data_IF_843089622972
#
_entry.id   IF_843089622972
#
_cell.length_a   1.000
_cell.length_b   1.000
_cell.length_c   1.000
_cell.angle_alpha   90.00
_cell.angle_beta   90.00
_cell.angle_gamma   90.00
#
_symmetry.space_group_name_H-M   'P 1'
#
loop_
_entity.id
_entity.type
_entity.pdbx_description
1 polymer ?
#
# COMPACT_ATOMS: atom_id res chain seq x y z
N UNK A 1 8.99 6.00 16.16
CA UNK A 1 8.44 4.81 16.48
C UNK A 1 8.24 4.07 14.88
N UNK A 2 8.88 3.30 14.28
CA UNK A 2 8.82 2.67 13.54
C UNK A 2 7.75 1.50 13.43
N UNK A 3 6.94 1.43 11.95
CA UNK A 3 5.51 0.95 11.77
C UNK A 3 5.73 -0.38 12.10
N UNK A 4 6.75 -1.38 11.57
CA UNK A 4 7.06 -2.48 11.93
C UNK A 4 7.33 -3.12 13.73
N UNK A 5 8.04 -2.11 14.25
CA UNK A 5 8.57 -2.50 15.57
C UNK A 5 7.85 -2.52 16.90
N UNK A 6 7.53 -3.27 17.65
CA UNK A 6 6.79 -3.02 18.53
C UNK A 6 6.62 -2.02 19.98
N UNK A 7 6.42 -1.66 20.49
CA UNK A 7 4.30 -1.92 19.86
C UNK A 7 3.90 -1.03 18.74
N UNK A 8 3.08 -1.87 18.10
CA UNK A 8 2.57 -1.75 16.62
C UNK A 8 1.90 -1.02 16.68
N UNK A 9 1.57 0.26 16.07
CA UNK A 9 0.17 0.90 15.32
C UNK A 9 -0.63 0.13 14.30
N UNK A 10 -1.08 -0.81 14.73
CA UNK A 10 -1.51 -1.61 13.52
C UNK A 10 -2.83 -0.99 12.84
N UNK A 11 -2.82 -0.82 11.73
CA UNK A 11 -3.60 0.14 10.75
C UNK A 11 -4.98 -0.23 10.73
N UNK A 12 -6.04 -1.11 11.04
CA UNK A 12 -7.39 -1.64 11.67
C UNK A 12 -7.27 -0.60 13.26
N UNK A 13 -6.76 -0.75 13.82
CA UNK A 13 -6.77 0.05 15.05
C UNK A 13 -6.63 2.04 14.54
N UNK A 14 -5.63 2.02 13.93
CA UNK A 14 -5.76 3.30 13.19
C UNK A 14 -6.82 3.90 12.75
N UNK A 15 -7.37 2.74 11.89
CA UNK A 15 -8.70 3.42 10.88
C UNK A 15 -9.62 3.73 12.12
N UNK A 16 -9.79 2.68 13.08
CA UNK A 16 -10.68 2.95 13.95
C UNK A 16 -10.79 4.34 14.40
N UNK A 17 -9.66 4.59 14.81
CA UNK A 17 -9.11 6.82 15.61
C UNK A 17 -9.74 7.38 14.34
N UNK A 18 -9.45 7.28 12.97
CA UNK A 18 -9.40 8.52 12.17
C UNK A 18 -11.19 7.86 11.97
N UNK A 19 -11.53 7.15 11.59
CA UNK A 19 -12.92 7.13 11.45
C UNK A 19 -14.08 8.14 13.12
N UNK A 20 -12.99 7.63 14.27
CA UNK A 20 -13.69 8.41 15.42
C UNK A 20 -13.50 9.97 14.84
N UNK A 21 -12.66 10.50 14.78
CA UNK A 21 -12.13 12.16 14.27
C UNK A 21 -12.45 12.31 13.34
N UNK A 22 -12.45 12.16 12.26
CA UNK A 22 -13.68 11.74 11.28
C UNK A 22 -15.66 12.09 11.45
N UNK A 23 -15.69 11.75 12.62
CA UNK A 23 -17.31 11.95 12.90
C UNK A 23 -17.53 13.08 13.85
N UNK A 24 -16.03 13.91 14.00
CA UNK A 24 -16.44 15.22 15.11
C UNK A 24 -16.00 16.32 14.06
N UNK A 25 -16.76 17.42 14.30
CA UNK A 25 -16.75 18.71 14.26
C UNK A 25 -15.51 19.21 14.45
N UNK A 26 -15.26 18.98 15.63
CA UNK A 26 -13.94 19.87 16.31
C UNK A 26 -12.82 19.40 17.23
N UNK A 27 -12.04 19.44 16.92
CA UNK A 27 -10.56 19.03 17.75
C UNK A 27 -11.23 18.37 18.89
N UNK A 28 -10.72 16.58 19.03
CA UNK A 28 -11.35 16.26 19.89
C UNK A 28 -10.12 16.11 21.26
N UNK A 29 -10.40 15.79 22.35
CA UNK A 29 -9.44 15.82 23.43
C UNK A 29 -9.03 14.22 23.18
N UNK A 30 -7.48 13.86 24.15
CA UNK A 30 -6.89 12.54 23.86
C UNK A 30 -7.90 11.81 24.73
N UNK A 31 -8.27 12.27 25.89
CA UNK A 31 -9.30 11.05 27.04
C UNK A 31 -10.52 11.08 26.27
N UNK A 32 -10.69 11.39 25.39
CA UNK A 32 -12.28 11.17 24.66
C UNK A 32 -12.11 10.40 23.60
N UNK A 33 -10.95 10.05 23.33
CA UNK A 33 -10.54 9.25 21.80
C UNK A 33 -10.27 8.15 22.91
N UNK A 34 -9.69 8.02 24.34
CA UNK A 34 -8.89 7.04 24.89
C UNK A 34 -10.62 6.45 25.21
N UNK A 35 -11.25 7.11 25.99
CA UNK A 35 -12.65 6.24 26.54
C UNK A 35 -13.17 5.71 25.62
N UNK A 36 -13.72 6.53 24.58
CA UNK A 36 -14.79 5.93 23.37
C UNK A 36 -13.98 4.89 22.53
N UNK A 37 -12.54 4.63 22.57
CA UNK A 37 -12.31 3.56 21.69
C UNK A 37 -11.61 2.28 22.95
N UNK A 38 -11.72 2.64 24.32
CA UNK A 38 -11.05 1.20 24.99
C UNK A 38 -11.82 2.08 26.34
N UNK A 39 -13.11 1.49 26.33
CA UNK A 39 -13.67 1.72 27.45
C UNK A 39 -13.81 0.91 28.90
N UNK A 40 -12.64 -0.15 28.79
CA UNK A 40 -12.69 -1.24 29.68
C UNK A 40 -11.29 -1.14 29.90
N UNK A 41 -10.38 -0.08 29.49
CA UNK A 41 -8.98 -0.10 29.94
C UNK A 41 -9.11 1.35 31.35
N UNK A 42 -8.69 0.59 32.63
CA UNK A 42 -8.67 1.44 33.63
C UNK A 42 -7.57 2.26 33.24
N UNK A 43 -7.93 3.66 33.62
CA UNK A 43 -6.39 4.47 33.87
C UNK A 43 -5.26 3.86 34.45
N UNK A 44 -3.83 4.10 33.40
CA UNK A 44 -3.02 2.56 33.61
C UNK A 44 -2.21 4.18 33.20
N UNK A 45 -0.91 3.71 33.93
CA UNK A 45 0.46 4.41 33.40
C UNK A 45 0.96 3.89 31.70
N UNK A 46 0.12 3.32 31.33
CA UNK A 46 0.79 2.24 30.37
C UNK A 46 -0.07 2.99 28.79
N UNK A 47 1.01 3.41 27.85
CA UNK A 47 0.23 3.41 26.46
C UNK A 47 -0.72 2.99 26.28
N UNK A 48 -1.42 3.22 25.57
CA UNK A 48 -2.78 2.25 24.79
C UNK A 48 -2.78 2.42 23.21
N UNK A 49 -3.31 1.24 22.68
CA UNK A 49 -3.33 1.54 21.23
C UNK A 49 -4.02 2.97 20.88
N UNK A 50 -4.66 3.59 21.56
CA UNK A 50 -5.33 5.37 20.74
C UNK A 50 -4.14 5.70 20.93
N UNK A 51 -3.08 5.81 21.81
CA UNK A 51 -1.74 6.82 21.59
C UNK A 51 -1.19 6.06 20.68
N UNK A 52 -0.96 4.87 20.27
CA UNK A 52 0.24 4.66 19.50
C UNK A 52 -0.33 4.77 17.97
N UNK A 53 -2.01 4.83 17.72
CA UNK A 53 -2.17 5.10 16.75
C UNK A 53 -2.38 6.39 16.73
N UNK A 54 -2.71 7.44 17.40
CA UNK A 54 -2.58 8.69 16.98
C UNK A 54 -0.83 9.40 17.16
N UNK A 55 0.14 8.33 17.60
CA UNK A 55 1.75 8.67 17.45
C UNK A 55 1.83 8.55 15.75
N UNK A 56 1.37 7.39 15.46
CA UNK A 56 1.54 7.00 14.23
C UNK A 56 0.66 8.30 13.20
N UNK A 57 -0.47 8.60 13.00
CA UNK A 57 -0.78 9.67 12.73
C UNK A 57 0.24 10.76 12.47
N UNK A 58 0.33 11.28 13.40
CA UNK A 58 1.32 12.50 13.96
C UNK A 58 2.45 12.35 13.32
N UNK A 59 3.14 11.23 13.66
CA UNK A 59 4.51 10.75 12.45
C UNK A 59 4.61 11.29 10.80
N UNK A 60 3.30 10.62 10.25
CA UNK A 60 2.98 10.35 9.32
C UNK A 60 2.06 11.29 8.57
N UNK A 61 2.35 12.95 9.26
CA UNK A 61 1.48 13.94 9.12
C UNK A 61 -0.13 14.20 8.69
N UNK A 62 -0.37 12.82 9.24
CA UNK A 62 -2.13 12.97 8.92
C UNK A 62 -2.79 13.27 10.30
N UNK A 63 -2.33 13.35 11.33
CA UNK A 63 -2.94 14.15 12.85
C UNK A 63 -2.09 14.94 13.06
N UNK A 64 -2.58 16.34 14.20
CA UNK A 64 -1.84 16.91 14.92
C UNK A 64 -2.46 16.71 16.21
N UNK A 65 -1.83 17.51 17.27
CA UNK A 65 -2.21 17.59 18.86
C UNK A 65 -2.61 19.58 18.47
N UNK A 66 -3.58 19.85 18.60
CA UNK A 66 -4.14 21.18 18.74
C UNK A 66 -4.24 21.53 20.27
N UNK A 67 -4.51 22.87 20.48
CA UNK A 67 -4.67 23.89 21.90
C UNK A 67 -3.59 23.48 22.90
N UNK A 68 -2.35 23.67 22.65
CA UNK A 68 -1.17 22.70 23.79
C UNK A 68 -1.08 21.59 24.04
N UNK A 69 -1.61 20.67 23.04
CA UNK A 69 -1.11 19.45 23.21
C UNK A 69 -2.54 18.37 23.97
N UNK A 70 -3.60 19.45 23.86
CA UNK A 70 -5.03 18.30 24.73
C UNK A 70 -5.98 18.04 23.79
N UNK A 71 -6.00 18.31 22.73
CA UNK A 71 -6.49 17.91 21.64
C UNK A 71 -6.27 17.51 20.35
N UNK A 72 -6.78 16.53 19.42
CA UNK A 72 -6.95 15.59 17.93
C UNK A 72 -7.34 16.05 16.85
N UNK A 73 -6.76 16.99 16.23
CA UNK A 73 -7.60 16.95 14.67
C UNK A 73 -6.98 16.22 13.57
N UNK A 74 -7.60 15.63 12.62
CA UNK A 74 -7.24 14.84 11.30
C UNK A 74 -6.56 16.14 10.70
N UNK A 75 -5.78 16.07 9.64
CA UNK A 75 -4.80 16.75 9.09
C UNK A 75 -4.31 16.20 7.60
N UNK A 76 -3.81 17.33 6.89
CA UNK A 76 -3.34 16.44 5.19
C UNK A 76 -4.47 15.82 4.57
N UNK A 77 -4.06 14.81 3.98
CA UNK A 77 -5.04 14.11 3.14
C UNK A 77 -5.98 13.33 3.85
N UNK A 78 -5.78 13.42 5.15
CA UNK A 78 -6.83 13.06 5.91
C UNK A 78 -8.11 14.46 6.73
N UNK A 79 -8.00 15.41 6.36
CA UNK A 79 -8.40 16.83 6.69
C UNK A 79 -9.73 16.76 6.67
N UNK A 80 -10.03 15.98 5.27
CA UNK A 80 -11.63 16.51 5.07
C UNK A 80 -12.04 14.79 5.01
N UNK A 81 -11.59 13.98 5.27
CA UNK A 81 -12.18 12.20 5.31
C UNK A 81 -13.45 12.47 6.13
N UNK A 82 -14.13 11.17 5.31
CA UNK A 82 -15.67 10.46 6.27
C UNK A 82 -15.29 9.51 6.71
N UNK A 83 -15.96 9.46 7.73
CA UNK A 83 -15.78 8.15 8.63
C UNK A 83 -16.46 7.02 8.43
N UNK A 84 -16.64 7.03 6.65
CA UNK A 84 -17.55 5.66 6.05
C UNK A 84 -16.62 5.53 4.95
N UNK A 85 -15.04 6.53 4.43
CA UNK A 85 -14.66 6.21 3.55
C UNK A 85 -13.35 5.31 3.33
N UNK A 86 -13.12 4.25 3.81
CA UNK A 86 -11.95 3.33 3.93
C UNK A 86 -10.97 3.55 2.52
N UNK A 87 -11.34 3.88 1.71
CA UNK A 87 -10.12 4.16 -0.09
C UNK A 87 -9.83 5.54 0.29
N UNK A 88 -10.57 6.78 0.41
CA UNK A 88 -9.77 7.79 1.22
C UNK A 88 -8.42 7.38 1.90
N UNK A 89 -8.99 6.86 3.20
CA UNK A 89 -7.99 6.01 4.08
C UNK A 89 -7.03 5.59 3.95
N UNK A 90 -7.04 4.28 3.28
CA UNK A 90 -6.17 3.81 2.06
C UNK A 90 -5.28 4.70 1.64
N UNK A 91 -5.69 5.78 0.59
CA UNK A 91 -5.09 6.60 0.09
C UNK A 91 -4.18 7.30 0.55
N UNK A 92 -4.52 7.96 2.01
CA UNK A 92 -3.86 8.88 2.78
C UNK A 92 -2.62 8.38 3.23
N UNK A 93 -3.00 7.14 4.05
CA UNK A 93 -1.83 6.66 4.42
C UNK A 93 -0.94 5.57 3.56
N UNK A 94 -1.39 5.16 2.14
CA UNK A 94 -0.44 5.04 1.46
C UNK A 94 0.78 6.14 0.60
N UNK A 95 -0.19 7.17 0.77
CA UNK A 95 0.62 8.55 0.45
C UNK A 95 1.73 9.17 1.09
N UNK A 96 1.29 9.14 2.81
CA UNK A 96 2.03 9.33 3.65
C UNK A 96 3.43 8.12 3.70
N UNK A 97 3.08 6.91 3.89
CA UNK A 97 4.27 5.85 3.87
C UNK A 97 5.22 5.96 2.56
N UNK A 98 4.70 6.37 1.87
CA UNK A 98 5.82 6.15 0.16
C UNK A 98 6.51 7.40 0.01
N UNK A 99 5.62 8.47 0.66
CA UNK A 99 6.50 9.92 0.67
C UNK A 99 6.18 10.79 -0.85
N UNK A 100 4.74 10.68 -1.05
CA UNK A 100 3.64 11.18 -2.15
C UNK A 100 3.18 12.61 -1.58
N UNK A 101 2.56 12.94 -3.19
CA UNK A 101 1.72 13.99 -2.65
C UNK A 101 2.85 15.27 -1.83
N UNK A 102 3.89 15.70 -2.07
CA UNK A 102 4.31 16.44 -0.87
C UNK A 102 4.55 16.34 1.11
N UNK A 103 4.22 14.70 0.88
CA UNK A 103 4.51 14.33 1.94
C UNK A 103 5.89 14.11 1.99
N UNK A 104 7.19 14.69 3.25
CA UNK A 104 8.02 14.35 4.02
C UNK A 104 8.00 12.46 4.29
N UNK A 105 9.69 11.79 3.57
CA UNK A 105 8.98 10.25 3.98
C UNK A 105 9.31 10.15 5.89
N UNK A 106 8.63 10.07 5.88
CA UNK A 106 8.61 9.73 7.46
C UNK A 106 9.80 8.06 7.69
N UNK A 107 10.70 8.75 8.40
CA UNK A 107 11.71 7.65 8.74
C UNK A 107 11.13 6.40 9.64
N UNK A 108 10.07 6.67 10.16
CA UNK A 108 9.10 5.44 10.83
C UNK A 108 8.85 4.65 9.93
N UNK A 109 8.82 5.04 8.30
CA UNK A 109 8.38 3.89 7.42
C UNK A 109 9.55 3.04 6.64
N UNK A 110 10.46 3.80 7.29
CA UNK A 110 11.70 2.92 6.14
C UNK A 110 11.69 1.53 6.18
N UNK A 111 11.73 0.72 6.97
CA UNK A 111 11.63 -0.60 7.27
C UNK A 111 10.50 -1.04 6.45
N UNK A 112 9.17 -0.61 6.40
CA UNK A 112 8.06 -1.08 5.64
C UNK A 112 8.43 -1.16 4.22
N UNK A 113 8.53 0.72 4.21
CA UNK A 113 9.03 0.98 2.71
C UNK A 113 9.56 -0.42 1.58
N UNK A 114 11.34 -1.33 2.90
CA UNK A 114 12.05 -1.72 2.16
C UNK A 114 11.56 -3.15 1.83
N UNK A 115 10.38 -3.69 2.97
CA UNK A 115 10.00 -4.96 3.15
C UNK A 115 8.85 -4.94 1.95
N UNK A 116 7.97 -4.04 1.69
CA UNK A 116 6.87 -3.82 0.74
C UNK A 116 7.66 -3.69 -1.10
N UNK A 117 8.90 -3.30 -1.01
CA UNK A 117 9.77 -3.44 -2.23
C UNK A 117 10.15 -4.58 -2.82
N UNK A 118 10.81 -5.80 -1.53
CA UNK A 118 11.00 -6.88 -1.70
C UNK A 118 9.90 -7.53 -2.03
N UNK A 119 8.89 -7.56 -1.20
CA UNK A 119 7.63 -7.98 -1.56
C UNK A 119 6.74 -8.15 -2.43
N UNK A 120 7.00 -6.63 -3.45
CA UNK A 120 6.34 -6.71 -4.43
C UNK A 120 6.92 -7.21 -5.71
N UNK A 121 8.19 -7.39 -5.47
CA UNK A 121 9.36 -8.36 -6.96
C UNK A 121 8.57 -9.83 -6.63
N UNK A 122 8.15 -10.04 -5.63
CA UNK A 122 7.86 -11.68 -5.53
C UNK A 122 6.19 -12.62 -6.84
N UNK A 123 6.67 -13.52 -7.18
CA UNK A 123 5.28 -13.71 -7.92
C UNK A 123 4.05 -14.07 -6.96
N UNK A 124 2.87 -13.49 -7.32
CA UNK A 124 2.09 -13.79 -6.85
C UNK A 124 1.09 -14.84 -7.68
N UNK A 125 1.47 -15.03 -8.61
CA UNK A 125 0.71 -16.18 -9.04
C UNK A 125 1.50 -17.84 -8.68
N UNK A 126 2.95 -18.08 -8.69
CA UNK A 126 3.34 -19.46 -7.90
C UNK A 126 3.22 -18.83 -6.52
N UNK A 127 3.32 -18.62 -5.83
CA UNK A 127 4.06 -18.25 -4.52
C UNK A 127 2.24 -17.51 -3.79
N UNK A 128 2.36 -18.05 -2.23
CA UNK A 128 1.92 -17.65 -1.12
C UNK A 128 2.53 -17.59 -0.03
N UNK A 129 2.62 -16.72 1.18
CA UNK A 129 3.89 -16.78 1.71
C UNK A 129 3.50 -16.49 3.09
N UNK A 130 3.99 -17.49 4.13
CA UNK A 130 3.74 -17.17 5.50
C UNK A 130 5.48 -17.01 6.51
N UNK A 131 5.54 -17.27 7.13
CA UNK A 131 6.51 -16.79 8.29
C UNK A 131 8.00 -17.56 7.94
N UNK A 132 7.75 -18.90 7.64
CA UNK A 132 8.59 -19.76 7.78
C UNK A 132 8.77 -19.87 5.80
N UNK A 133 7.91 -19.50 5.11
CA UNK A 133 8.80 -19.47 3.65
C UNK A 133 9.69 -18.13 3.62
N UNK A 134 8.95 -17.15 4.49
CA UNK A 134 9.61 -15.93 4.24
C UNK A 134 11.04 -16.06 4.56
N UNK A 135 10.74 -16.61 5.95
CA UNK A 135 12.45 -16.56 6.95
C UNK A 135 13.70 -17.63 6.23
N UNK A 136 13.08 -18.91 5.06
CA UNK A 136 14.05 -18.95 4.61
C UNK A 136 14.24 -18.62 2.91
N UNK A 137 13.49 -17.45 2.48
CA UNK A 137 13.45 -16.88 1.43
C UNK A 137 14.17 -15.57 1.46
N UNK A 138 13.88 -15.37 2.31
CA UNK A 138 14.36 -13.54 2.72
C UNK A 138 16.26 -13.37 3.04
N UNK A 139 16.22 -14.35 3.53
CA UNK A 139 17.71 -14.57 3.73
C UNK A 139 18.63 -14.49 2.25
N UNK A 140 18.22 -14.80 0.72
CA UNK A 140 19.24 -14.95 -0.02
C UNK A 140 18.88 -14.06 -1.09
N UNK A 141 18.22 -13.33 -0.79
CA UNK A 141 17.48 -12.16 -1.91
C UNK A 141 17.43 -10.84 -1.56
N UNK A 142 18.19 -10.38 -0.47
CA UNK A 142 18.16 -9.14 0.02
C UNK A 142 19.19 -8.23 -0.75
N UNK A 143 19.35 -7.66 -1.66
CA UNK A 143 20.74 -7.32 -2.65
C UNK A 143 21.42 -5.97 -1.88
N UNK A 144 20.81 -5.43 -0.20
CA UNK A 144 22.11 -4.67 0.57
C UNK A 144 22.73 -5.78 1.34
N UNK A 145 22.08 -6.93 1.58
CA UNK A 145 22.19 -8.49 2.30
C UNK A 145 21.75 -8.08 3.94
N UNK A 146 20.86 -6.87 4.22
CA UNK A 146 19.79 -6.56 5.30
C UNK A 146 18.42 -7.40 5.11
N UNK A 147 18.51 -7.96 6.02
CA UNK A 147 16.88 -8.69 6.57
C UNK A 147 15.66 -7.83 7.27
N UNK A 148 14.84 -7.79 6.08
CA UNK A 148 14.01 -6.21 6.57
C UNK A 148 12.96 -7.58 7.72
N UNK A 149 12.78 -8.57 7.43
CA UNK A 149 12.21 -9.59 8.55
C UNK A 149 13.16 -10.16 9.20
N UNK A 150 13.26 -9.94 10.29
CA UNK A 150 14.65 -10.22 10.96
C UNK A 150 13.80 -11.68 12.05
N UNK A 151 12.53 -11.69 12.23
CA UNK A 151 11.45 -12.38 12.89
C UNK A 151 10.18 -12.50 13.12
N UNK A 152 9.26 -13.31 13.35
CA UNK A 152 7.95 -13.28 12.97
C UNK A 152 7.17 -12.09 14.02
N UNK A 153 7.52 -11.32 14.75
CA UNK A 153 7.12 -10.31 15.16
C UNK A 153 6.91 -9.17 14.47
N UNK A 154 7.89 -8.81 13.28
CA UNK A 154 7.59 -8.17 12.28
C UNK A 154 6.75 -8.59 11.13
N UNK A 155 6.43 -10.04 10.94
CA UNK A 155 5.93 -10.21 9.70
C UNK A 155 4.05 -9.99 9.85
N UNK A 156 3.52 -10.13 11.18
CA UNK A 156 1.92 -10.30 11.05
C UNK A 156 2.21 -8.51 10.91
N UNK A 157 2.19 -7.34 11.29
CA UNK A 157 2.78 -6.10 11.51
C UNK A 157 2.80 -5.96 9.67
N UNK A 158 3.57 -6.04 9.31
CA UNK A 158 3.72 -6.12 7.58
C UNK A 158 2.39 -6.58 7.05
N UNK A 159 1.99 -7.40 7.06
CA UNK A 159 0.56 -8.17 6.42
C UNK A 159 -0.45 -7.24 6.31
N UNK A 160 -0.26 -7.18 7.70
CA UNK A 160 -1.72 -5.79 7.72
C UNK A 160 -1.27 -4.30 7.47
N UNK A 161 -0.30 -3.89 7.33
CA UNK A 161 0.35 -2.85 6.82
C UNK A 161 0.33 -2.74 4.94
N UNK A 162 0.84 -4.23 4.48
CA UNK A 162 0.51 -4.04 3.22
C UNK A 162 -0.86 -4.02 2.37
N UNK A 163 -1.56 -5.00 3.60
CA UNK A 163 -3.12 -5.55 3.16
C UNK A 163 -3.91 -3.52 3.63
N UNK A 164 -3.84 -2.78 4.43
CA UNK A 164 -4.14 -1.53 4.63
C UNK A 164 -3.68 -0.67 3.14
N UNK A 165 -2.60 -0.57 2.61
CA UNK A 165 -1.99 -0.08 1.84
C UNK A 165 -2.60 -0.10 0.64
N UNK A 166 -2.86 -1.15 0.47
CA UNK A 166 -3.47 -1.97 -0.89
C UNK A 166 -2.20 -2.82 -1.93
N UNK A 167 -1.24 -2.90 -1.00
CA UNK A 167 0.01 -3.83 -1.59
C UNK A 167 0.37 -4.43 -1.14
N UNK A 168 -0.58 -5.47 -1.06
CA UNK A 168 -0.84 -7.03 -0.28
C UNK A 168 -2.60 -7.34 -0.16
N UNK A 169 -2.41 -8.68 -0.08
CA UNK A 169 -3.85 -9.82 0.01
C UNK A 169 -3.47 -10.90 1.08
N UNK A 170 -4.94 -11.26 1.80
CA UNK A 170 -4.42 -12.50 2.11
C UNK A 170 -4.55 -13.24 0.96
N UNK A 171 -4.00 -14.40 0.84
CA UNK A 171 -4.65 -15.72 -0.14
C UNK A 171 -5.93 -15.94 0.24
N UNK A 172 -6.46 -16.21 -1.06
CA UNK A 172 -7.75 -16.56 -1.32
C UNK A 172 -8.13 -18.09 -0.80
N UNK A 173 -7.03 -18.75 -1.09
CA UNK A 173 -7.10 -20.42 -0.81
C UNK A 173 -6.60 -20.45 1.10
N UNK A 174 -5.92 -19.81 1.61
CA UNK A 174 -5.34 -19.69 2.68
C UNK A 174 -5.18 -18.16 3.47
N UNK A 175 -6.10 -18.48 4.62
CA UNK A 175 -5.86 -16.86 5.37
C UNK A 175 -5.40 -16.66 5.84
N UNK A 176 -3.95 -17.56 6.22
CA UNK A 176 -2.78 -17.49 6.89
C UNK A 176 -1.81 -17.06 5.69
N UNK A 177 -1.92 -17.28 4.93
CA UNK A 177 -0.90 -16.32 3.89
C UNK A 177 -1.24 -15.34 3.06
N UNK A 178 -0.04 -14.36 2.81
CA UNK A 178 -0.10 -13.42 2.17
C UNK A 178 0.45 -13.61 0.94
N UNK A 179 -0.20 -12.77 -0.11
CA UNK A 179 0.09 -12.32 -1.59
C UNK A 179 0.24 -11.20 -1.76
N UNK A 180 1.74 -10.62 -2.76
CA UNK A 180 1.77 -9.66 -3.21
C UNK A 180 0.81 -8.97 -4.17
N UNK A 181 -0.16 -8.43 -3.94
CA UNK A 181 -1.29 -7.94 -4.51
C UNK A 181 -1.47 -6.78 -4.53
N UNK A 182 -0.90 -5.81 -5.49
CA UNK A 182 -1.34 -4.69 -5.76
C UNK A 182 -2.20 -4.07 -6.26
N UNK A 183 -3.22 -5.09 -6.91
CA UNK A 183 -4.47 -4.83 -7.53
C UNK A 183 -5.42 -3.49 -7.00
N UNK A 184 -6.12 -3.13 -5.60
CA UNK A 184 -6.02 -2.29 -4.97
C UNK A 184 -5.58 -1.03 -5.27
N UNK A 185 -4.05 -0.26 -4.73
CA UNK A 185 -3.75 0.05 -5.61
C UNK A 185 -3.27 0.76 -6.20
N UNK A 186 -3.66 -0.05 -7.66
CA UNK A 186 -3.30 0.26 -8.87
C UNK A 186 -4.60 0.59 -9.33
N UNK A 187 -5.79 0.21 -8.83
CA UNK A 187 -6.61 0.80 -8.95
C UNK A 187 -7.20 1.98 -8.74
N UNK A 188 -6.83 2.21 -7.57
CA UNK A 188 -7.13 3.71 -7.24
C UNK A 188 -6.17 4.65 -8.17
N UNK A 189 -5.49 4.20 -8.17
CA UNK A 189 -4.37 5.32 -8.72
C UNK A 189 -5.14 5.27 -10.40
N UNK A 190 -5.15 4.54 -10.93
CA UNK A 190 -6.04 4.34 -12.70
C UNK A 190 -7.33 5.00 -12.23
N UNK A 191 -8.16 5.12 -11.36
CA UNK A 191 -9.27 5.89 -11.10
C UNK A 191 -8.87 7.34 -10.85
N UNK A 192 -7.80 7.42 -9.99
CA UNK A 192 -8.03 9.43 -9.87
C UNK A 192 -6.99 9.77 -11.15
N UNK A 193 -6.20 9.18 -11.94
CA UNK A 193 -5.45 9.90 -12.31
C UNK A 193 -5.69 9.14 -14.40
N UNK A 194 -6.07 7.96 -15.08
CA UNK A 194 -6.87 7.84 -15.97
C UNK A 194 -8.37 8.41 -16.51
N UNK A 195 -8.55 8.91 -17.27
CA UNK A 195 -9.82 9.39 -17.98
C UNK A 195 -10.65 7.74 -18.48
N UNK A 196 -11.67 7.59 -18.27
CA UNK A 196 -12.47 6.10 -18.46
C UNK A 196 -12.73 6.32 -19.69
N UNK A 197 -12.63 5.12 -20.70
CA UNK A 197 -13.41 4.97 -21.64
C UNK A 197 -12.42 5.33 -22.51
N UNK A 198 -10.97 5.83 -22.54
CA UNK A 198 -10.33 6.55 -23.33
C UNK A 198 -8.85 5.58 -23.19
N UNK A 199 -8.55 5.30 -24.35
CA UNK A 199 -7.30 4.37 -24.20
C UNK A 199 -6.25 4.93 -24.39
N UNK A 200 -5.00 4.77 -23.41
CA UNK A 200 -4.55 5.41 -23.28
C UNK A 200 -2.55 4.52 -23.08
N UNK A 201 -1.71 5.11 -23.71
CA UNK A 201 -0.50 4.51 -23.79
C UNK A 201 -0.08 3.74 -22.83
N UNK A 202 0.52 2.57 -23.28
CA UNK A 202 0.85 1.53 -21.90
C UNK A 202 1.93 1.74 -21.44
N UNK A 203 2.77 2.46 -21.94
CA UNK A 203 4.06 2.20 -21.16
C UNK A 203 3.85 4.33 -20.55
N UNK A 204 2.95 4.74 -21.13
CA UNK A 204 3.00 6.05 -20.14
C UNK A 204 2.32 6.31 -18.64
N UNK A 205 0.99 4.66 -18.89
CA UNK A 205 0.62 3.96 -17.65
C UNK A 205 1.29 3.48 -16.68
N UNK A 206 2.38 2.58 -17.43
CA UNK A 206 3.31 2.02 -16.83
C UNK A 206 3.94 3.05 -15.91
N UNK A 207 4.41 4.26 -16.35
CA UNK A 207 5.15 4.94 -16.04
C UNK A 207 4.50 5.83 -14.39
N UNK A 208 3.62 6.22 -14.64
CA UNK A 208 2.23 6.79 -13.97
C UNK A 208 2.11 5.78 -12.54
N UNK A 209 2.00 4.75 -12.71
CA UNK A 209 1.74 3.21 -12.04
C UNK A 209 3.10 3.46 -11.10
N UNK A 210 4.25 3.97 -11.62
CA UNK A 210 5.40 3.37 -10.70
C UNK A 210 5.84 5.15 -10.07
N UNK A 211 5.46 6.02 -10.85
CA UNK A 211 5.42 7.78 -10.06
C UNK A 211 4.76 7.54 -8.89
N UNK A 212 3.22 6.50 -8.80
CA UNK A 212 2.57 6.86 -7.45
C UNK A 212 2.66 5.69 -6.93
N UNK A 213 3.35 4.52 -7.26
CA UNK A 213 3.47 3.03 -6.06
C UNK A 213 5.03 3.23 -6.29
N UNK A 214 5.93 3.69 -6.02
CA UNK A 214 7.64 4.12 -6.24
C UNK A 214 8.33 2.25 -5.42
N UNK A 215 7.61 1.77 -4.28
CA UNK A 215 7.74 0.36 -4.21
C UNK A 215 7.35 -0.63 -5.38
N UNK A 216 6.65 -0.46 -6.24
CA UNK A 216 7.04 -1.36 -7.24
C UNK A 216 7.78 -1.48 -8.21
N UNK A 217 8.22 -3.21 -8.77
CA UNK A 217 9.76 -3.10 -9.61
C UNK A 217 9.65 -2.27 -10.65
N UNK A 218 10.66 -1.40 -10.72
CA UNK A 218 11.37 -0.04 -11.31
C UNK A 218 10.33 1.21 -11.44
N UNK A 219 10.00 1.07 -9.98
CA UNK A 219 9.46 2.52 -9.12
C UNK A 219 10.88 3.16 -8.38
N UNK A 220 11.21 4.54 -8.60
CA UNK A 220 12.13 4.94 -7.96
C UNK A 220 12.30 4.68 -6.57
N UNK A 221 11.44 4.03 -5.25
CA UNK A 221 12.07 3.47 -4.02
C UNK A 221 12.90 1.80 -4.52
N UNK A 222 12.35 1.02 -5.25
CA UNK A 222 12.70 -0.75 -5.60
C UNK A 222 13.66 0.03 -6.13
N UNK A 223 13.97 0.66 -7.06
CA UNK A 223 15.38 0.62 -7.52
C UNK A 223 16.30 1.14 -7.14
N UNK A 224 16.17 1.78 -5.73
CA UNK A 224 17.41 2.55 -5.05
C UNK A 224 17.38 1.57 -4.06
N UNK A 225 16.88 0.73 -3.45
CA UNK A 225 16.92 -0.47 -3.02
C UNK A 225 17.32 -1.96 -3.78
N UNK A 226 17.75 -1.82 -5.19
CA UNK A 226 18.73 -2.59 -5.62
C UNK A 226 17.35 -3.60 -6.59
N UNK A 227 16.22 -3.25 -6.74
CA UNK A 227 15.12 -3.90 -7.33
C UNK A 227 14.75 -3.66 -8.78
N UNK A 228 15.93 -2.82 -8.98
CA UNK A 228 16.10 -2.46 -10.59
C UNK A 228 15.48 -3.58 -11.74
N UNK A 229 14.62 -3.06 -12.65
CA UNK A 229 14.20 -3.77 -14.06
C UNK A 229 15.43 -3.62 -15.10
N UNK A 230 15.23 -4.58 -16.03
CA UNK A 230 15.85 -4.98 -17.13
C UNK A 230 15.65 -3.83 -18.19
N UNK A 231 14.76 -3.67 -18.15
CA UNK A 231 14.55 -2.46 -19.12
C UNK A 231 12.98 -1.77 -18.74
N UNK A 232 12.94 -0.41 -18.78
CA UNK A 232 11.81 0.76 -18.61
C UNK A 232 10.48 0.07 -19.07
N UNK A 233 10.41 -1.18 -19.83
CA UNK A 233 9.04 -1.19 -20.71
C UNK A 233 8.66 -2.76 -19.97
N UNK A 234 9.54 -3.00 -19.29
CA UNK A 234 9.31 -4.54 -18.66
C UNK A 234 8.27 -3.95 -17.41
N UNK A 235 7.57 -4.58 -17.02
CA UNK A 235 6.53 -5.15 -15.82
C UNK A 235 7.05 -6.19 -15.05
N UNK A 236 6.79 -5.71 -13.61
CA UNK A 236 7.18 -6.56 -12.31
C UNK A 236 6.30 -7.94 -12.44
N UNK A 237 6.20 -8.78 -11.85
CA UNK A 237 5.30 -9.80 -11.53
C UNK A 237 4.37 -9.39 -11.06
N UNK A 238 3.62 -8.97 -9.53
CA UNK A 238 3.15 -8.17 -8.89
C UNK A 238 2.20 -6.96 -9.69
N UNK A 239 2.77 -6.60 -10.56
CA UNK A 239 1.98 -5.42 -11.01
C UNK A 239 1.56 -6.02 -12.34
N UNK A 240 2.14 -6.94 -12.72
CA UNK A 240 1.45 -7.80 -14.51
C UNK A 240 -0.05 -8.51 -13.83
N UNK A 241 0.28 -8.92 -12.17
CA UNK A 241 -1.15 -9.77 -11.65
C UNK A 241 -1.91 -8.57 -11.68
N UNK A 242 -1.61 -7.05 -10.94
CA UNK A 242 -2.73 -6.30 -11.16
C UNK A 242 -3.32 -5.79 -11.95
N UNK A 243 -2.69 -5.62 -13.06
CA UNK A 243 -3.35 -5.05 -14.11
C UNK A 243 -4.27 -6.47 -15.23
N UNK A 244 -3.85 -7.91 -15.29
CA UNK A 244 -4.17 -8.99 -15.58
C UNK A 244 -5.74 -9.43 -14.88
N UNK A 245 -5.54 -8.94 -13.38
CA UNK A 245 -6.82 -9.25 -12.71
C UNK A 245 -7.69 -8.37 -13.24
N UNK A 246 -7.09 -6.97 -13.25
CA UNK A 246 -8.17 -5.32 -13.61
C UNK A 246 -8.54 -5.90 -15.34
N UNK A 247 -8.20 -6.73 -15.92
CA UNK A 247 -8.56 -7.03 -17.18
C UNK A 247 -10.25 -7.79 -17.26
N UNK A 248 -9.48 -9.07 -16.55
CA UNK A 248 -10.38 -10.52 -15.82
C UNK A 248 -11.60 -9.60 -15.36
N UNK A 249 -11.41 -8.37 -14.06
CA UNK A 249 -12.57 -8.44 -13.75
C UNK A 249 -13.17 -7.03 -14.07
N UNK A 250 -12.92 -7.01 -15.16
CA UNK A 250 -13.43 -5.93 -16.12
C UNK A 250 -13.65 -4.44 -16.05
N UNK A 251 -12.83 -4.17 -14.99
CA UNK A 251 -12.55 -2.48 -14.57
C UNK A 251 -11.21 -1.74 -16.33
N UNK A 252 -10.13 -3.24 -16.45
CA UNK A 252 -9.41 -2.75 -17.42
C UNK A 252 -9.73 -3.43 -18.55
N UNK A 253 -9.14 -2.79 -19.93
CA UNK A 253 -8.84 -3.39 -21.27
C UNK A 253 -7.33 -2.89 -21.83
N UNK A 254 -6.68 -4.14 -21.88
CA UNK A 254 -5.58 -4.10 -22.68
C UNK A 254 -5.76 -4.74 -24.30
N UNK A 255 -4.85 -3.60 -24.81
CA UNK A 255 -5.00 -3.98 -25.86
C UNK A 255 -3.25 -4.51 -26.65
N UNK A 256 -3.51 -4.87 -27.61
CA UNK A 256 -2.14 -4.96 -28.71
C UNK A 256 -1.96 -4.51 -30.07
N UNK A 257 -1.43 -3.53 -30.18
CA UNK A 257 -1.27 -3.23 -31.67
C UNK A 257 0.08 -3.41 -32.60
N UNK A 258 0.02 -4.27 -33.37
CA UNK A 258 0.76 -4.77 -34.08
C UNK A 258 2.18 -3.77 -34.96
N UNK A 259 1.40 -2.54 -34.78
CA UNK A 259 2.26 -1.09 -35.24
C UNK A 259 3.11 -0.66 -34.04
N UNK A 260 2.45 -0.60 -32.94
CA UNK A 260 2.96 -0.04 -31.67
C UNK A 260 4.09 -0.07 -31.62
N UNK A 261 4.98 1.08 -31.56
CA UNK A 261 6.74 1.30 -31.38
C UNK A 261 7.09 1.09 -30.35
N UNK A 262 6.45 0.78 -28.72
CA UNK A 262 6.79 0.73 -27.47
C UNK A 262 6.11 0.25 -26.72
N UNK A 263 5.22 -1.11 -26.94
CA UNK A 263 4.57 -2.12 -26.39
C UNK A 263 5.38 -2.68 -24.77
N UNK A 264 4.76 -2.54 -23.88
CA UNK A 264 5.30 -3.02 -22.44
C UNK A 264 5.27 -4.27 -22.51
N UNK A 265 6.31 -5.48 -21.77
CA UNK A 265 6.05 -6.34 -21.16
C UNK A 265 5.99 -7.34 -20.18
N UNK A 266 4.67 -7.57 -20.26
CA UNK A 266 3.72 -8.41 -18.95
C UNK A 266 4.22 -9.95 -18.74
N UNK A 267 4.37 -9.84 -17.82
CA UNK A 267 4.25 -11.90 -17.04
C UNK A 267 3.21 -12.48 -17.64
N UNK A 268 2.65 -13.48 -18.21
CA UNK A 268 1.50 -14.19 -18.20
C UNK A 268 1.97 -15.91 -17.73
N UNK A 269 1.38 -16.07 -16.96
CA UNK A 269 1.65 -17.54 -16.40
C UNK A 269 0.86 -18.47 -17.32
N UNK A 270 -0.37 -17.80 -18.07
CA UNK A 270 -1.13 -19.24 -18.79
C UNK A 270 -0.22 -18.86 -20.25
N UNK A 271 0.51 -18.41 -20.44
CA UNK A 271 1.53 -17.91 -21.97
C UNK A 271 2.98 -18.44 -21.27
N UNK A 272 3.41 -19.43 -22.12
CA UNK A 272 5.30 -19.73 -22.25
C UNK A 272 5.97 -18.38 -22.37
N UNK A 273 5.33 -17.66 -23.19
CA UNK A 273 6.02 -15.87 -23.33
C UNK A 273 5.14 -14.88 -23.04
N UNK A 274 6.19 -14.02 -23.02
CA UNK A 274 5.73 -12.30 -22.62
C UNK A 274 4.91 -12.07 -23.48
N UNK A 275 3.56 -11.99 -22.44
CA UNK A 275 2.55 -10.63 -23.50
C UNK A 275 2.90 -9.14 -23.29
N UNK A 276 2.40 -8.69 -24.81
CA UNK A 276 3.37 -7.41 -25.21
C UNK A 276 1.88 -6.68 -24.92
N UNK A 277 1.75 -5.30 -24.64
CA UNK A 277 0.41 -4.14 -24.37
C UNK A 277 0.88 -3.22 -24.64
N UNK A 278 0.24 -2.59 -25.61
CA UNK A 278 0.43 -1.24 -26.74
C UNK A 278 -0.21 -0.38 -25.82
N UNK A 279 -1.56 -0.77 -25.57
CA UNK A 279 -2.76 0.12 -25.16
C UNK A 279 -3.64 -0.44 -23.62
N UNK A 280 -3.88 1.10 -22.30
CA UNK A 280 -4.92 0.53 -21.36
C UNK A 280 -6.01 1.49 -21.58
N UNK A 281 -7.11 0.75 -21.26
CA UNK A 281 -8.26 1.68 -21.32
C UNK A 281 -9.17 1.11 -20.02
N UNK A 282 -9.02 1.99 -19.16
CA UNK A 282 -10.04 2.37 -18.00
C UNK A 282 -11.70 2.10 -18.19
N UNK A 283 -12.01 1.17 -17.98
CA UNK A 283 -13.56 1.32 -17.61
C UNK A 283 -14.21 1.77 -16.29
N UNK A 284 -15.40 2.22 -16.61
CA UNK A 284 -16.26 2.58 -15.36
C UNK A 284 -16.44 1.26 -14.82
N UNK A 285 -16.82 1.06 -13.53
CA UNK A 285 -17.56 0.47 -13.18
C UNK A 285 -18.94 0.08 -13.25
N UNK A 286 -19.05 -0.50 -13.80
CA UNK A 286 -20.43 -1.22 -14.19
C UNK A 286 -21.09 -1.30 -12.44
N UNK A 287 -22.10 -0.55 -12.18
CA UNK A 287 -22.67 -0.30 -10.94
C UNK A 287 -23.46 -1.68 -10.58
N UNK A 288 -23.01 -2.85 -10.35
CA UNK A 288 -23.55 -3.61 -10.11
C UNK A 288 -24.58 -3.63 -8.49
#
# INVERSE_FOLDING_TARGET
MALLNTPVPYPGEIWVVVRFLASRSEPVPYETVRIFLEPHIPESKKLTTAHYALSALRSLGLAEETGGGSAWTLTGDLAGARSDDYAAFQRAMRSAVLGLRGHEPAETADDLRRALAWSLTRDPFSESFNWATVDNRHQKDAPDGELVFVNDTRWSPFTAWATALGLGAPAPHTAQRFVPDCTRAVQQVLEEHLPSGAPSDALDVLRLLREHLPVVPGGVISENLGYGLPDERTVGTSLSFALMRGEHEKWLVMSSDSDAKQPIKLQDPERLAVRLCSSITRREADNV
#
